data_IF_323956184763
#
_entry.id   IF_323956184763
#
_cell.length_a   1.000
_cell.length_b   1.000
_cell.length_c   1.000
_cell.angle_alpha   90.00
_cell.angle_beta   90.00
_cell.angle_gamma   90.00
#
_symmetry.space_group_name_H-M   'P 1'
#
loop_
_entity.id
_entity.type
_entity.pdbx_description
1 polymer ?
#
# COMPACT_ATOMS: atom_id res chain seq x y z
N UNK A 1 -11.46 10.72 1.58
CA UNK A 1 -11.61 11.81 2.11
C UNK A 1 -10.68 11.18 3.17
N UNK A 2 -9.50 12.40 3.52
CA UNK A 2 -8.19 11.73 4.61
C UNK A 2 -8.55 12.18 6.21
N UNK A 3 -8.17 10.76 7.20
CA UNK A 3 -8.33 10.94 8.20
C UNK A 3 -6.72 10.90 8.89
N UNK A 4 -5.99 11.76 9.74
CA UNK A 4 -4.61 11.54 9.94
C UNK A 4 -5.00 11.08 11.34
N UNK A 5 -4.31 10.03 12.43
CA UNK A 5 -4.40 10.12 13.76
C UNK A 5 -2.76 10.66 14.45
N UNK A 6 -2.91 11.25 15.55
CA UNK A 6 -1.81 11.53 15.95
C UNK A 6 -1.87 10.18 17.26
N UNK A 7 -0.27 10.20 17.07
CA UNK A 7 0.51 9.47 18.61
C UNK A 7 0.04 9.14 20.07
N UNK A 8 -0.71 8.19 20.19
CA UNK A 8 -1.21 7.74 21.28
C UNK A 8 -1.63 6.43 21.25
N UNK A 9 -0.96 5.79 22.25
CA UNK A 9 -0.90 4.38 22.65
C UNK A 9 -1.43 3.37 20.78
N UNK A 10 -0.57 2.87 20.68
CA UNK A 10 -1.02 1.49 20.18
C UNK A 10 -0.25 0.85 20.97
N UNK A 11 -1.25 0.04 21.77
CA UNK A 11 -1.06 -0.66 22.56
C UNK A 11 -0.07 -2.12 21.71
N UNK A 12 1.06 -2.83 22.10
CA UNK A 12 1.88 -3.13 21.16
C UNK A 12 1.38 -4.98 20.83
N UNK A 13 0.06 -4.97 20.68
CA UNK A 13 -0.07 -6.44 20.51
C UNK A 13 -0.99 -6.30 18.68
N UNK A 14 0.06 -7.38 18.20
CA UNK A 14 -0.56 -7.43 16.46
C UNK A 14 -1.84 -7.75 16.47
N UNK A 15 -2.00 -7.49 15.07
CA UNK A 15 -3.40 -7.66 14.33
C UNK A 15 -4.77 -7.69 15.31
N UNK A 16 -5.35 -6.55 15.39
CA UNK A 16 -6.84 -6.09 16.24
C UNK A 16 -6.49 -5.34 17.55
N UNK A 17 -6.41 -4.25 17.50
CA UNK A 17 -5.68 -3.63 18.48
C UNK A 17 -7.07 -2.05 18.42
N UNK A 18 -7.68 -1.97 19.68
CA UNK A 18 -8.70 -0.97 19.57
C UNK A 18 -8.38 0.59 18.96
N UNK A 19 -8.48 0.97 18.05
CA UNK A 19 -8.66 2.04 17.18
C UNK A 19 -10.21 2.86 17.10
N UNK A 20 -9.92 4.19 17.68
CA UNK A 20 -11.44 4.86 18.56
C UNK A 20 -12.10 5.62 17.71
N UNK A 21 -12.87 5.03 16.48
CA UNK A 21 -14.36 5.96 16.66
C UNK A 21 -15.04 6.36 14.88
N UNK A 22 -15.60 5.81 15.00
CA UNK A 22 -16.73 6.13 13.57
C UNK A 22 -16.97 4.83 12.61
N UNK A 23 -18.58 5.58 12.07
CA UNK A 23 -19.14 4.66 11.08
C UNK A 23 -19.06 4.53 9.74
N UNK A 24 -18.76 3.80 8.42
CA UNK A 24 -18.98 3.48 7.64
C UNK A 24 -19.58 2.38 6.78
N UNK A 25 -20.56 2.44 6.02
CA UNK A 25 -21.08 0.88 5.43
C UNK A 25 -20.05 0.18 4.88
N UNK A 26 -20.95 -1.04 4.79
CA UNK A 26 -20.35 -2.50 4.78
C UNK A 26 -19.41 -2.99 3.45
N UNK A 27 -17.61 -2.44 3.57
CA UNK A 27 -16.79 -3.43 3.01
C UNK A 27 -15.76 -3.59 3.98
N UNK A 28 -14.92 -4.70 3.75
CA UNK A 28 -13.42 -4.86 4.27
C UNK A 28 -12.66 -4.26 3.58
N UNK A 29 -12.32 -2.86 3.39
CA UNK A 29 -11.11 -2.23 2.69
C UNK A 29 -9.81 -2.43 3.64
N UNK A 30 -8.74 -2.91 2.79
CA UNK A 30 -7.40 -3.23 3.69
C UNK A 30 -6.87 -2.32 2.86
N UNK A 31 -6.27 -1.04 3.48
CA UNK A 31 -5.19 0.21 3.19
C UNK A 31 -4.44 -0.50 2.73
N UNK A 32 -3.54 -1.01 1.90
CA UNK A 32 -1.63 -0.51 1.60
C UNK A 32 -1.86 0.95 0.68
N UNK A 33 -0.33 1.01 0.79
CA UNK A 33 0.64 1.97 0.04
C UNK A 33 1.84 1.64 0.57
N UNK A 34 2.53 1.35 -0.53
CA UNK A 34 4.32 1.38 -0.36
C UNK A 34 5.24 1.97 -1.28
N UNK A 35 5.86 3.15 -1.14
CA UNK A 35 6.72 3.73 -2.20
C UNK A 35 6.52 5.14 -1.63
N UNK A 36 8.32 5.44 -1.55
CA UNK A 36 8.35 7.02 -2.09
C UNK A 36 7.84 7.65 -0.73
N UNK A 37 7.86 7.13 0.89
CA UNK A 37 7.88 8.67 1.78
C UNK A 37 7.16 9.39 1.18
N UNK A 38 5.67 9.58 0.73
CA UNK A 38 5.16 10.14 0.71
C UNK A 38 3.41 9.38 0.54
N UNK A 39 2.92 8.79 1.30
CA UNK A 39 1.77 8.60 1.16
C UNK A 39 1.01 8.91 2.42
N UNK A 40 -0.44 9.59 2.48
CA UNK A 40 -0.77 9.54 3.63
C UNK A 40 -1.62 8.41 4.50
N UNK A 41 -0.52 7.69 5.50
CA UNK A 41 -1.00 8.00 7.00
C UNK A 41 -0.05 8.83 7.67
N UNK A 42 -0.06 10.08 7.57
CA UNK A 42 0.85 11.00 8.33
C UNK A 42 1.11 10.54 9.82
N UNK A 43 2.49 10.32 10.11
CA UNK A 43 2.91 10.20 11.44
C UNK A 43 4.07 11.05 11.68
N UNK A 44 4.87 12.40 11.82
CA UNK A 44 6.12 12.39 12.13
C UNK A 44 5.89 14.39 12.51
N UNK A 45 6.20 14.85 13.53
CA UNK A 45 6.29 16.52 13.67
C UNK A 45 7.36 17.30 12.96
N UNK A 46 7.12 18.02 12.12
CA UNK A 46 7.39 19.83 12.48
C UNK A 46 6.59 20.88 11.86
N UNK A 47 6.13 21.50 12.76
CA UNK A 47 5.90 22.67 12.84
C UNK A 47 5.34 23.89 11.22
N UNK A 48 4.30 23.55 10.53
CA UNK A 48 3.39 25.20 10.09
C UNK A 48 3.49 26.06 11.78
N UNK A 49 4.02 27.07 11.55
CA UNK A 49 3.26 28.04 12.66
C UNK A 49 2.28 28.76 11.95
N UNK A 50 1.09 28.43 12.04
CA UNK A 50 0.03 29.12 11.60
C UNK A 50 -0.27 30.44 12.03
N UNK A 51 0.47 31.22 11.99
CA UNK A 51 -0.36 32.93 12.21
C UNK A 51 -1.58 32.63 11.64
N UNK A 52 -2.57 33.51 12.46
CA UNK A 52 -3.86 33.55 12.12
C UNK A 52 -5.02 33.18 11.11
N UNK A 53 -5.78 32.45 11.33
CA UNK A 53 -7.05 32.98 10.91
C UNK A 53 -7.89 31.81 10.17
N UNK A 54 -9.03 31.35 10.16
CA UNK A 54 -9.80 30.57 8.44
C UNK A 54 -10.58 29.17 8.61
N UNK A 55 -11.30 28.91 9.12
CA UNK A 55 -11.52 27.74 9.63
C UNK A 55 -11.51 26.61 8.05
N UNK A 56 -11.27 25.49 8.31
CA UNK A 56 -12.08 24.16 7.06
C UNK A 56 -12.43 23.14 7.82
N UNK A 57 -13.49 22.86 7.34
CA UNK A 57 -13.73 21.24 8.60
C UNK A 57 -13.52 20.16 7.94
N UNK A 58 -12.32 19.70 8.09
CA UNK A 58 -11.86 18.11 7.74
C UNK A 58 -12.84 17.37 8.45
N UNK A 59 -14.09 16.92 7.42
CA UNK A 59 -15.11 15.71 7.39
C UNK A 59 -13.77 14.62 8.12
N UNK A 60 -14.48 14.01 9.53
CA UNK A 60 -14.10 12.78 9.38
C UNK A 60 -14.90 11.89 9.12
N UNK A 61 -13.60 10.76 8.40
CA UNK A 61 -14.62 9.91 8.00
C UNK A 61 -14.62 8.42 8.74
N UNK A 62 -16.27 7.99 9.13
CA UNK A 62 -16.11 7.21 10.39
C UNK A 62 -15.48 5.64 10.01
N UNK A 63 -14.91 5.04 10.75
CA UNK A 63 -14.08 3.77 10.42
C UNK A 63 -14.68 2.89 10.88
N UNK A 64 -15.19 1.15 11.19
CA UNK A 64 -15.65 0.69 12.76
C UNK A 64 -14.51 0.18 13.24
N UNK A 65 -14.33 0.11 14.23
CA UNK A 65 -13.22 -0.42 14.81
C UNK A 65 -13.12 -1.71 14.58
N UNK A 66 -12.02 -2.71 14.35
CA UNK A 66 -11.68 -3.55 14.52
C UNK A 66 -12.18 -4.55 13.16
N UNK A 67 -12.03 -3.31 12.21
CA UNK A 67 -12.05 -3.68 10.81
C UNK A 67 -10.81 -2.90 10.17
N UNK A 68 -9.76 -2.33 11.05
CA UNK A 68 -8.47 -1.98 10.29
C UNK A 68 -7.35 -2.74 11.22
N UNK A 69 -6.60 -3.68 10.14
CA UNK A 69 -5.40 -4.09 10.65
C UNK A 69 -4.50 -3.64 10.36
N UNK A 70 -3.65 -3.34 11.19
CA UNK A 70 -2.57 -2.47 11.17
C UNK A 70 -0.92 -3.32 10.82
N UNK A 71 -0.28 -2.97 10.74
CA UNK A 71 1.22 -3.82 10.30
C UNK A 71 1.67 -3.26 11.82
N UNK A 72 2.19 -4.30 12.56
CA UNK A 72 3.14 -3.99 13.84
C UNK A 72 4.30 -3.70 13.47
N UNK A 73 4.69 -2.05 13.80
CA UNK A 73 5.69 -1.22 13.15
C UNK A 73 6.59 -1.41 14.50
N UNK A 74 6.47 -1.88 15.79
CA UNK A 74 7.22 -2.25 17.24
C UNK A 74 8.61 -3.30 16.80
N UNK A 75 8.14 -4.60 15.90
CA UNK A 75 8.38 -5.02 15.46
C UNK A 75 9.86 -5.15 14.56
N UNK A 76 10.61 -5.69 14.30
CA UNK A 76 11.41 -6.07 13.03
C UNK A 76 11.20 -6.15 11.58
N UNK A 77 11.77 -6.19 10.70
CA UNK A 77 11.01 -6.30 9.36
C UNK A 77 10.60 -7.69 9.10
N UNK A 78 10.88 -8.56 9.03
CA UNK A 78 10.21 -9.96 9.47
C UNK A 78 9.70 -10.06 10.45
N UNK A 79 9.91 -10.10 11.89
CA UNK A 79 8.51 -10.31 12.47
C UNK A 79 7.17 -9.88 12.46
N UNK A 80 7.67 -8.49 12.01
CA UNK A 80 6.41 -7.80 11.23
C UNK A 80 5.54 -8.51 9.68
N UNK A 81 6.71 -9.10 9.40
CA UNK A 81 6.03 -9.74 8.17
C UNK A 81 5.28 -11.04 8.35
N UNK A 82 5.77 -11.66 9.06
CA UNK A 82 5.18 -12.81 9.88
C UNK A 82 4.29 -12.87 10.60
N UNK A 83 4.08 -11.56 11.49
CA UNK A 83 2.89 -11.31 12.18
C UNK A 83 1.88 -10.77 11.32
N UNK A 84 1.80 -9.95 10.26
CA UNK A 84 1.09 -9.40 9.34
C UNK A 84 0.37 -11.21 8.05
N UNK A 85 1.04 -11.51 8.24
CA UNK A 85 1.00 -12.66 7.06
C UNK A 85 -0.11 -13.53 8.40
N UNK A 86 0.23 -13.91 8.93
CA UNK A 86 -0.70 -14.77 10.44
C UNK A 86 -2.15 -13.91 10.21
N UNK A 87 -1.92 -12.66 10.52
CA UNK A 87 -3.47 -11.70 10.65
C UNK A 87 -3.97 -12.38 9.47
N UNK A 88 -3.55 -12.07 8.18
CA UNK A 88 -4.20 -12.32 6.89
C UNK A 88 -4.68 -13.28 6.93
N UNK A 89 -3.58 -14.43 7.09
CA UNK A 89 -4.39 -16.21 7.15
C UNK A 89 -5.91 -16.75 8.67
N UNK A 90 -5.77 -15.69 9.07
CA UNK A 90 -6.56 -15.78 10.07
C UNK A 90 -7.72 -15.00 9.56
N UNK A 91 -8.11 -13.58 8.97
CA UNK A 91 -8.87 -13.29 8.48
C UNK A 91 -9.71 -13.98 7.12
N UNK A 92 -8.92 -14.73 6.19
CA UNK A 92 -8.88 -15.67 5.35
C UNK A 92 -10.24 -16.93 6.02
N UNK A 93 -9.45 -17.58 6.78
CA UNK A 93 -10.21 -18.64 7.77
C UNK A 93 -11.70 -17.87 8.46
N UNK A 94 -11.25 -16.74 8.26
CA UNK A 94 -12.97 -16.57 9.13
C UNK A 94 -14.16 -15.58 8.06
N UNK A 95 -13.56 -15.72 6.88
CA UNK A 95 -14.27 -15.38 6.08
C UNK A 95 -14.19 -13.60 5.75
N UNK A 96 -13.48 -13.25 6.43
CA UNK A 96 -13.15 -11.83 6.22
C UNK A 96 -12.10 -11.19 4.89
N UNK A 97 -11.62 -11.94 4.22
CA UNK A 97 -10.89 -11.35 3.05
C UNK A 97 -11.12 -13.03 2.56
N UNK A 98 -11.84 -12.68 1.40
CA UNK A 98 -11.93 -14.09 0.11
C UNK A 98 -10.64 -14.41 -0.27
N UNK A 99 -10.84 -15.98 -1.02
CA UNK A 99 -9.65 -16.05 -1.57
C UNK A 99 -9.42 -16.59 -3.24
N UNK A 100 -8.78 -15.56 -4.37
CA UNK A 100 -8.94 -15.83 -5.20
C UNK A 100 -9.31 -17.60 -5.95
N UNK A 101 -10.23 -17.71 -6.93
CA UNK A 101 -10.27 -18.74 -7.16
C UNK A 101 -8.96 -19.59 -8.35
N UNK A 102 -8.11 -18.25 -8.90
CA UNK A 102 -7.44 -18.44 -9.67
C UNK A 102 -6.14 -18.71 -9.62
N UNK A 103 -5.87 -18.06 -7.69
CA UNK A 103 -4.73 -18.10 -7.91
C UNK A 103 -4.00 -18.58 -6.26
N UNK A 104 -5.01 -18.61 -5.53
CA UNK A 104 -4.97 -19.33 -3.89
C UNK A 104 -5.12 -18.51 -3.04
N UNK A 105 -4.20 -17.35 -3.27
CA UNK A 105 -3.73 -16.21 -2.44
C UNK A 105 -5.42 -15.17 -2.12
N UNK A 106 -5.39 -14.63 -0.83
CA UNK A 106 -5.68 -13.74 -0.64
C UNK A 106 -6.75 -12.67 -1.87
N UNK A 107 -7.75 -12.76 -1.61
CA UNK A 107 -7.81 -11.62 -3.07
C UNK A 107 -9.13 -10.53 -2.54
N UNK A 108 -8.55 -9.03 -2.77
CA UNK A 108 -8.67 -7.66 -1.62
C UNK A 108 -9.43 -7.00 -3.24
N UNK A 109 -11.00 -6.31 -2.73
CA UNK A 109 -11.44 -5.82 -3.54
C UNK A 109 -10.90 -4.70 -4.65
N UNK A 110 -10.53 -4.20 -3.68
CA UNK A 110 -9.89 -2.63 -3.78
C UNK A 110 -8.06 -3.07 -3.35
N UNK A 111 -6.75 -2.55 -4.07
CA UNK A 111 -5.67 -2.10 -3.58
C UNK A 111 -5.70 -1.32 -4.15
N UNK A 112 -5.12 -0.04 -3.23
CA UNK A 112 -4.80 1.61 -3.62
C UNK A 112 -2.60 0.84 -4.01
N UNK A 113 -2.33 1.17 -4.73
CA UNK A 113 -1.04 0.98 -5.04
C UNK A 113 -0.31 3.27 -5.40
N UNK A 114 0.86 2.97 -5.13
CA UNK A 114 1.72 3.94 -5.44
C UNK A 114 2.59 3.81 -6.58
N UNK A 115 3.68 4.33 -6.99
CA UNK A 115 4.06 4.52 -7.84
C UNK A 115 5.88 4.78 -7.49
N UNK A 116 7.23 4.78 -7.44
CA UNK A 116 8.52 5.06 -7.30
C UNK A 116 8.66 5.77 -8.41
N UNK A 117 9.89 6.34 -8.76
CA UNK A 117 10.18 7.48 -10.19
C UNK A 117 11.41 6.49 -10.74
N UNK A 118 10.97 5.17 -10.40
CA UNK A 118 12.17 4.01 -11.02
C UNK A 118 11.17 3.05 -11.43
N UNK A 119 9.67 3.08 -11.40
CA UNK A 119 8.98 1.87 -11.79
C UNK A 119 8.99 0.93 -10.46
N UNK A 120 9.29 0.98 -9.49
CA UNK A 120 8.48 0.09 -8.26
C UNK A 120 7.77 0.15 -7.57
N UNK A 121 6.89 -0.70 -7.50
CA UNK A 121 5.95 -0.71 -6.99
C UNK A 121 5.67 -1.19 -5.41
N UNK A 122 4.77 -0.77 -4.54
CA UNK A 122 5.17 -1.50 -3.12
C UNK A 122 6.89 -1.15 -2.77
N UNK A 123 7.24 -2.05 -1.76
CA UNK A 123 8.71 -2.37 -1.88
C UNK A 123 9.68 -3.38 -2.71
N UNK A 124 9.32 -3.33 -4.19
CA UNK A 124 9.17 -3.92 -5.23
C UNK A 124 10.09 -3.64 -6.13
N UNK A 125 11.82 -3.55 -6.10
CA UNK A 125 12.83 -2.35 -6.59
C UNK A 125 12.87 -3.30 -7.86
N UNK A 126 13.56 -2.43 -8.94
CA UNK A 126 13.77 -3.10 -10.15
C UNK A 126 15.13 -3.64 -9.97
N UNK A 127 15.46 -4.80 -10.60
CA UNK A 127 16.77 -5.63 -9.88
C UNK A 127 16.53 -6.29 -8.43
N UNK A 128 15.62 -6.37 -7.75
CA UNK A 128 15.90 -6.78 -6.10
C UNK A 128 15.00 -8.30 -6.40
N UNK A 129 15.68 -8.49 -5.80
CA UNK A 129 15.31 -10.84 -5.61
C UNK A 129 13.65 -10.58 -5.44
N UNK A 130 13.30 -9.71 -4.61
CA UNK A 130 11.84 -9.64 -4.17
C UNK A 130 10.63 -9.45 -4.92
N UNK A 131 11.23 -9.25 -6.50
CA UNK A 131 10.37 -9.05 -7.68
C UNK A 131 10.13 -10.90 -8.07
N UNK A 132 10.69 -11.42 -7.53
CA UNK A 132 10.81 -12.83 -8.23
C UNK A 132 9.75 -13.87 -6.61
N UNK A 133 9.50 -12.90 -5.44
CA UNK A 133 8.87 -13.90 -4.32
C UNK A 133 7.62 -14.05 -5.42
N UNK A 134 7.25 -15.43 -4.74
CA UNK A 134 6.00 -15.92 -5.12
C UNK A 134 5.47 -16.73 -4.17
N UNK A 135 6.12 -17.33 -3.11
CA UNK A 135 5.60 -17.96 -2.01
C UNK A 135 5.21 -17.67 -0.99
N UNK A 136 5.64 -16.58 -0.35
CA UNK A 136 5.11 -15.78 1.23
C UNK A 136 3.63 -14.73 0.51
N UNK A 137 2.71 -14.79 1.43
CA UNK A 137 1.76 -13.46 1.13
C UNK A 137 2.38 -12.68 1.55
N UNK A 138 2.95 -12.25 2.47
CA UNK A 138 3.70 -10.78 3.10
C UNK A 138 5.34 -11.41 3.34
N UNK A 139 6.34 -10.52 2.60
CA UNK A 139 7.69 -10.37 2.48
C UNK A 139 7.95 -9.17 3.37
N UNK A 140 9.37 -9.18 3.73
CA UNK A 140 10.11 -8.39 4.21
C UNK A 140 11.19 -7.94 2.97
N UNK A 141 11.74 -6.56 3.34
CA UNK A 141 12.77 -5.80 2.90
C UNK A 141 14.07 -5.58 3.72
N UNK A 142 15.46 -6.06 3.75
CA UNK A 142 16.22 -5.15 4.42
C UNK A 142 17.00 -4.35 3.87
N UNK A 143 17.27 -4.31 2.78
CA UNK A 143 18.47 -3.49 2.21
C UNK A 143 17.95 -2.81 1.65
N UNK A 144 16.79 -2.15 1.37
CA UNK A 144 15.83 -1.57 0.26
C UNK A 144 17.01 -0.22 -0.42
N UNK A 145 16.95 0.11 -1.41
CA UNK A 145 17.65 0.94 -2.31
C UNK A 145 17.18 2.38 -1.91
N UNK A 146 15.96 2.74 -1.22
CA UNK A 146 15.37 3.98 -0.99
C UNK A 146 15.25 3.78 0.67
N UNK A 147 15.54 4.90 1.48
CA UNK A 147 15.15 5.02 2.78
C UNK A 147 13.30 4.56 3.31
N UNK A 148 13.13 4.61 4.44
CA UNK A 148 13.71 3.37 5.07
C UNK A 148 14.25 2.24 4.67
N UNK A 149 15.50 1.34 5.49
CA UNK A 149 16.25 0.63 4.26
C UNK A 149 15.18 -1.28 4.82
N UNK A 150 14.41 -0.66 5.78
CA UNK A 150 13.63 -1.80 6.44
C UNK A 150 12.52 -1.55 5.81
N UNK A 151 11.74 -2.87 5.57
CA UNK A 151 9.87 -2.59 5.61
C UNK A 151 9.79 -4.24 5.30
N UNK A 152 7.99 -4.33 5.27
CA UNK A 152 7.36 -4.99 4.65
C UNK A 152 6.71 -4.75 3.36
N UNK A 153 6.33 -6.05 2.72
CA UNK A 153 5.76 -5.91 1.49
C UNK A 153 4.75 -6.73 0.88
N UNK A 154 4.16 -7.09 0.19
CA UNK A 154 2.95 -8.26 -0.70
C UNK A 154 4.01 -8.75 -1.71
N UNK A 155 4.22 -9.79 -2.04
CA UNK A 155 4.73 -9.85 -3.31
C UNK A 155 3.46 -10.17 -4.41
N UNK A 156 3.97 -10.22 -5.92
CA UNK A 156 2.89 -10.05 -6.60
C UNK A 156 1.89 -10.50 -7.22
N UNK A 157 2.17 -12.31 -6.95
CA UNK A 157 0.66 -13.21 -6.65
C UNK A 157 -0.08 -12.95 -5.57
N UNK A 158 0.30 -12.30 -4.64
CA UNK A 158 -0.58 -10.93 -3.64
C UNK A 158 -1.44 -9.92 -4.07
N UNK A 159 -0.97 -9.12 -4.59
CA UNK A 159 -0.99 -7.98 -5.49
C UNK A 159 -2.57 -8.09 -6.20
N UNK A 160 -1.80 -9.26 -7.27
CA UNK A 160 -2.36 -9.55 -8.74
C UNK A 160 -3.11 -10.21 -7.98
N UNK A 161 -3.72 -10.67 -7.01
CA UNK A 161 -4.83 -11.57 -6.58
C UNK A 161 -6.00 -10.36 -6.43
N UNK A 162 -5.86 -9.22 -6.60
CA UNK A 162 -6.90 -8.07 -6.55
C UNK A 162 -7.67 -8.22 -7.32
N UNK A 163 -9.16 -8.07 -7.51
CA UNK A 163 -10.01 -7.56 -7.94
C UNK A 163 -9.86 -6.28 -8.74
N UNK A 164 -9.51 -5.23 -8.24
CA UNK A 164 -9.07 -4.27 -8.42
C UNK A 164 -7.71 -3.85 -8.18
N UNK A 165 -6.79 -3.12 -8.85
CA UNK A 165 -5.79 -1.74 -8.86
C UNK A 165 -6.21 -0.27 -9.12
N UNK A 166 -6.08 0.12 -8.29
CA UNK A 166 -6.01 2.14 -8.53
C UNK A 166 -4.30 2.37 -8.07
N UNK A 167 -3.48 2.63 -9.35
CA UNK A 167 -2.13 2.83 -9.19
C UNK A 167 -2.50 4.87 -9.12
N UNK A 168 -2.43 5.22 -7.82
CA UNK A 168 -1.89 6.43 -8.33
C UNK A 168 -1.05 7.25 -8.23
N UNK A 169 -0.40 8.61 -9.13
CA UNK A 169 0.82 8.71 -9.27
C UNK A 169 0.58 10.27 -9.55
N UNK A 170 1.53 10.83 -8.19
CA UNK A 170 1.31 11.73 -8.05
C UNK A 170 3.14 12.83 -8.38
N UNK A 171 3.22 14.19 -9.39
CA UNK A 171 4.73 15.12 -9.80
C UNK A 171 5.24 14.42 -10.47
N UNK A 172 5.95 15.42 -11.08
CA UNK A 172 6.63 15.38 -12.32
C UNK A 172 7.86 14.58 -12.58
N UNK A 173 8.76 13.98 -11.30
CA UNK A 173 9.48 12.93 -11.04
C UNK A 173 9.01 11.84 -11.32
N UNK A 174 7.39 11.54 -11.32
CA UNK A 174 7.33 10.02 -12.09
C UNK A 174 7.27 10.26 -13.97
N UNK A 175 7.21 11.23 -13.97
CA UNK A 175 6.74 11.22 -15.83
C UNK A 175 7.27 10.46 -17.08
N UNK A 176 8.87 10.33 -16.39
CA UNK A 176 9.40 9.33 -17.12
C UNK A 176 9.11 7.87 -16.43
N UNK A 177 8.98 7.32 -15.64
CA UNK A 177 8.60 6.08 -15.32
C UNK A 177 7.19 5.97 -15.46
N UNK A 178 5.98 6.67 -15.74
CA UNK A 178 4.63 6.64 -16.21
C UNK A 178 4.48 6.41 -18.04
N UNK A 179 5.45 7.01 -18.52
CA UNK A 179 5.72 6.66 -19.98
C UNK A 179 6.54 5.60 -20.23
N UNK A 180 7.41 5.12 -19.61
CA UNK A 180 8.15 3.42 -19.71
C UNK A 180 7.23 2.48 -19.21
N UNK A 181 6.36 3.04 -18.29
CA UNK A 181 5.11 2.00 -18.20
C UNK A 181 4.04 1.48 -19.09
N UNK A 182 3.82 2.44 -19.55
CA UNK A 182 2.21 2.73 -20.59
C UNK A 182 3.28 2.05 -21.90
N UNK A 183 3.97 2.69 -22.22
CA UNK A 183 4.60 1.90 -23.25
C UNK A 183 4.72 0.02 -23.54
N UNK A 184 4.30 -0.19 -24.63
CA UNK A 184 4.28 -1.51 -25.01
C UNK A 184 5.39 -1.87 -25.62
N UNK A 185 6.93 -1.53 -24.85
CA UNK A 185 8.33 -1.95 -25.11
C UNK A 185 8.15 -3.46 -24.63
N UNK A 186 8.18 -4.33 -25.61
CA UNK A 186 9.15 -5.40 -25.71
C UNK A 186 10.41 -5.34 -24.95
N UNK A 187 10.78 -5.02 -23.17
CA UNK A 187 11.97 -4.99 -22.54
C UNK A 187 12.16 -6.39 -21.93
N UNK A 188 13.41 -6.88 -22.14
CA UNK A 188 13.63 -8.20 -21.33
C UNK A 188 13.59 -8.04 -19.86
N UNK A 189 13.59 -6.52 -19.74
CA UNK A 189 13.45 -6.39 -18.32
C UNK A 189 12.19 -5.39 -17.50
N UNK A 190 10.45 -6.03 -17.56
CA UNK A 190 9.82 -5.33 -17.21
C UNK A 190 10.11 -4.10 -15.77
N UNK A 191 9.68 -3.03 -15.70
CA UNK A 191 9.57 -2.58 -14.86
C UNK A 191 8.81 -3.44 -13.67
N UNK A 192 8.66 -3.32 -11.89
CA UNK A 192 7.95 -3.66 -11.57
C UNK A 192 6.37 -3.17 -11.77
N UNK A 193 6.18 -2.07 -12.18
CA UNK A 193 4.72 -1.29 -12.07
C UNK A 193 4.22 -2.09 -13.66
N UNK A 194 5.05 -2.29 -14.09
CA UNK A 194 4.48 -2.90 -15.92
C UNK A 194 4.00 -4.72 -15.06
N UNK A 195 4.29 -4.95 -14.18
CA UNK A 195 4.00 -6.79 -13.62
C UNK A 195 2.82 -6.66 -12.66
N UNK A 196 2.17 -5.42 -12.74
CA UNK A 196 0.52 -5.32 -11.90
C UNK A 196 -0.28 -5.62 -12.89
N UNK A 197 -0.94 -6.64 -12.34
CA UNK A 197 -2.24 -7.44 -13.20
C UNK A 197 -3.08 -7.78 -12.14
N UNK A 198 -4.09 -6.84 -11.78
CA UNK A 198 -5.21 -7.85 -10.96
C UNK A 198 -5.94 -7.81 -11.82
N UNK A 199 -7.05 -9.00 -11.15
CA UNK A 199 -7.90 -9.80 -11.28
C UNK A 199 -9.25 -9.19 -12.58
N UNK A 200 -9.34 -7.81 -12.13
CA UNK A 200 -10.58 -6.83 -12.82
C UNK A 200 -9.33 -5.71 -13.09
N UNK A 201 -9.64 -5.18 -12.38
CA UNK A 201 -9.43 -3.58 -13.84
C UNK A 201 -8.50 -3.45 -12.40
N UNK A 202 -7.10 -2.21 -13.54
CA UNK A 202 -6.00 -1.43 -13.15
C UNK A 202 -6.44 -0.26 -14.17
N UNK A 203 -6.59 0.78 -12.83
CA UNK A 203 -6.44 1.67 -13.81
C UNK A 203 -5.87 2.95 -12.68
N UNK A 204 -4.88 3.86 -14.14
CA UNK A 204 -4.13 4.59 -13.34
C UNK A 204 -4.69 6.29 -13.18
N UNK A 205 -4.74 6.58 -12.05
CA UNK A 205 -5.01 7.82 -11.80
C UNK A 205 -3.36 9.18 -11.46
N UNK A 206 -3.70 9.87 -12.94
CA UNK A 206 -2.20 10.89 -13.17
C UNK A 206 -2.95 12.05 -12.30
N UNK A 207 -1.72 12.83 -12.03
CA UNK A 207 -1.63 14.49 -12.11
C UNK A 207 -1.08 15.07 -13.14
N UNK A 208 -1.51 16.42 -13.78
CA UNK A 208 -0.87 16.82 -14.94
C UNK A 208 0.52 16.67 -15.11
N UNK A 209 1.62 16.87 -14.14
CA UNK A 209 2.48 16.46 -13.83
C UNK A 209 3.42 15.09 -14.01
N UNK A 210 2.45 14.08 -13.65
CA UNK A 210 2.83 12.73 -13.83
C UNK A 210 2.53 12.51 -15.01
N UNK A 211 1.88 12.93 -16.07
CA UNK A 211 1.04 12.53 -17.00
C UNK A 211 1.86 13.42 -17.97
N UNK A 212 2.74 14.32 -17.85
CA UNK A 212 3.54 15.17 -18.77
C UNK A 212 4.29 14.56 -19.89
N UNK A 213 4.36 13.47 -20.00
CA UNK A 213 5.16 12.61 -21.02
C UNK A 213 4.21 11.96 -21.80
N UNK A 214 3.09 11.58 -21.53
CA UNK A 214 1.96 10.89 -22.19
C UNK A 214 2.08 11.64 -23.29
#
# INVERSE_FOLDING_TARGET
MLVTHHRGDVDGRGCGSRASGGFFGAASWHWWSVGNGRVAFWNQRRWLRTSGGGGSSSARVPILRGKVYAINDALPADGAADDYETCLTHLVKSNVISVSAATGFPKFDLMLLGMGPDGHVASLFPGHHLVKENEKWVTFIKDSPKPPPEGITFNFPVINSSANIALVVYGAGKAGSVHAALRNSQNSDPLPVQMVSPEGELVWFLDKDAASNL
#
